data_IF_570860332131
#
_entry.id   IF_570860332131
#
_cell.length_a   1.000
_cell.length_b   1.000
_cell.length_c   1.000
_cell.angle_alpha   90.00
_cell.angle_beta   90.00
_cell.angle_gamma   90.00
#
_symmetry.space_group_name_H-M   'P 1'
#
loop_
_entity.id
_entity.type
_entity.pdbx_description
1 polymer ?
#
# COMPACT_ATOMS: atom_id res chain seq x y z
N UNK A 1 -45.04 2.93 18.31
CA UNK A 1 -43.84 2.42 18.59
C UNK A 1 -42.72 3.19 17.73
N UNK A 2 -42.03 4.51 17.87
CA UNK A 2 -41.43 5.44 17.04
C UNK A 2 -40.14 4.36 16.31
N UNK A 3 -40.23 3.86 14.78
CA UNK A 3 -38.99 3.76 14.15
C UNK A 3 -37.72 4.78 14.35
N UNK A 4 -36.79 4.75 15.14
CA UNK A 4 -35.90 5.78 14.89
C UNK A 4 -35.16 5.87 13.74
N UNK A 5 -35.37 7.53 12.85
CA UNK A 5 -35.44 7.54 12.22
C UNK A 5 -33.63 7.66 11.89
N UNK A 6 -33.11 6.69 11.38
CA UNK A 6 -31.48 6.77 10.41
C UNK A 6 -31.35 7.68 9.53
N UNK A 7 -30.77 8.72 10.37
CA UNK A 7 -30.12 10.04 9.82
C UNK A 7 -29.71 8.90 8.54
N UNK A 8 -29.78 9.66 7.17
CA UNK A 8 -29.40 9.45 6.05
C UNK A 8 -28.15 9.81 6.06
N UNK A 9 -27.20 8.89 5.86
CA UNK A 9 -25.36 9.09 5.33
C UNK A 9 -25.34 9.82 3.90
N UNK A 10 -24.74 10.51 4.32
CA UNK A 10 -24.87 11.21 2.65
C UNK A 10 -23.55 10.65 2.07
N UNK A 11 -23.94 10.25 0.79
CA UNK A 11 -23.27 9.32 0.02
C UNK A 11 -22.34 10.29 -1.07
N UNK A 12 -21.06 9.61 -0.57
CA UNK A 12 -19.93 10.50 -0.96
C UNK A 12 -19.67 10.24 -2.70
N UNK A 13 -19.32 10.90 -3.31
CA UNK A 13 -19.25 10.75 -4.69
C UNK A 13 -17.42 10.64 -5.28
N UNK A 14 -17.58 9.44 -5.70
CA UNK A 14 -16.09 10.06 -6.27
C UNK A 14 -15.88 9.42 -7.56
N UNK A 15 -15.22 9.86 -8.58
CA UNK A 15 -14.79 9.88 -9.89
C UNK A 15 -13.53 8.77 -9.67
N UNK A 16 -13.72 8.01 -10.71
CA UNK A 16 -12.41 6.84 -10.97
C UNK A 16 -11.82 7.44 -11.89
N UNK A 17 -11.71 8.13 -12.56
CA UNK A 17 -10.90 9.30 -13.45
C UNK A 17 -10.28 10.26 -12.95
N UNK A 18 -10.09 10.45 -11.77
CA UNK A 18 -9.55 11.84 -10.75
C UNK A 18 -7.87 10.99 -10.68
N UNK A 19 -7.08 11.97 -10.83
CA UNK A 19 -5.17 11.55 -10.64
C UNK A 19 -5.05 11.23 -12.17
N UNK A 20 -4.38 9.55 -11.52
CA UNK A 20 -3.86 9.01 -12.47
C UNK A 20 -5.14 7.98 -13.26
N UNK A 21 -6.08 7.86 -12.28
CA UNK A 21 -7.43 6.91 -12.90
C UNK A 21 -7.05 5.16 -13.24
N UNK A 22 -6.58 5.16 -12.17
CA UNK A 22 -6.16 3.65 -11.76
C UNK A 22 -6.91 2.71 -10.55
N UNK A 23 -6.17 1.80 -10.52
CA UNK A 23 -7.10 0.46 -9.40
C UNK A 23 -6.75 1.80 -7.44
N UNK A 24 -6.27 2.34 -7.85
CA UNK A 24 -5.78 2.98 -5.92
C UNK A 24 -6.98 4.06 -5.27
N UNK A 25 -7.71 4.50 -6.65
CA UNK A 25 -9.00 5.08 -6.30
C UNK A 25 -10.08 4.73 -5.42
N UNK A 26 -9.96 3.16 -6.30
CA UNK A 26 -11.17 2.33 -5.61
C UNK A 26 -10.68 1.68 -4.28
N UNK A 27 -9.07 1.16 -4.34
CA UNK A 27 -9.12 0.53 -2.86
C UNK A 27 -9.05 1.58 -1.35
N UNK A 28 -8.33 3.12 -2.32
CA UNK A 28 -8.67 4.05 -0.98
C UNK A 28 -10.00 4.30 -0.36
N UNK A 29 -11.15 4.65 -1.73
CA UNK A 29 -12.32 4.47 -0.73
C UNK A 29 -12.86 3.26 -0.26
N UNK A 30 -12.51 2.32 -0.28
CA UNK A 30 -13.30 1.22 0.30
C UNK A 30 -12.25 1.29 1.88
N UNK A 31 -11.22 1.54 1.86
CA UNK A 31 -10.31 1.23 3.51
C UNK A 31 -10.95 2.52 3.90
N UNK A 32 -11.23 4.31 3.64
CA UNK A 32 -12.07 5.24 3.75
C UNK A 32 -13.63 4.68 4.26
N UNK A 33 -14.10 4.01 3.81
CA UNK A 33 -15.62 3.78 4.03
C UNK A 33 -15.34 2.65 4.85
N UNK A 34 -14.51 1.52 5.29
CA UNK A 34 -14.53 1.12 6.36
C UNK A 34 -14.18 1.80 7.44
N UNK A 35 -13.09 2.82 7.34
CA UNK A 35 -12.54 3.55 8.70
C UNK A 35 -13.71 4.46 8.92
N UNK A 36 -14.56 5.31 7.91
CA UNK A 36 -15.62 6.43 8.71
C UNK A 36 -17.01 5.82 8.43
N UNK A 37 -17.29 4.20 8.03
CA UNK A 37 -18.58 4.60 7.92
C UNK A 37 -19.46 5.00 7.21
N UNK A 38 -19.07 5.47 6.15
CA UNK A 38 -19.93 6.28 5.10
C UNK A 38 -19.67 5.69 3.70
N UNK A 39 -21.05 5.40 3.18
CA UNK A 39 -21.33 4.80 1.73
C UNK A 39 -20.56 5.97 0.92
N UNK A 40 -20.29 5.32 -0.36
CA UNK A 40 -19.70 5.96 -1.53
C UNK A 40 -20.67 5.34 -2.58
N UNK A 41 -20.20 6.09 -3.43
CA UNK A 41 -20.46 5.54 -5.28
C UNK A 41 -19.30 5.98 -5.95
N UNK A 42 -18.72 5.14 -6.65
CA UNK A 42 -16.95 5.21 -7.38
C UNK A 42 -17.82 4.91 -8.90
N UNK A 43 -17.52 6.07 -9.45
CA UNK A 43 -17.92 6.46 -11.00
C UNK A 43 -16.46 6.12 -12.11
N UNK A 44 -16.72 6.00 -13.55
CA UNK A 44 -15.58 5.75 -14.34
C UNK A 44 -14.45 4.95 -13.71
N UNK A 45 -14.31 3.73 -13.16
CA UNK A 45 -13.97 3.02 -12.52
C UNK A 45 -12.47 2.76 -13.63
N UNK A 46 -11.17 3.36 -13.49
CA UNK A 46 -10.06 2.92 -14.22
C UNK A 46 -10.05 2.94 -15.42
N UNK A 47 -11.17 4.50 -15.16
CA UNK A 47 -10.88 5.35 -17.11
C UNK A 47 -10.06 5.72 -17.80
N UNK A 48 -8.65 5.69 -16.99
CA UNK A 48 -7.75 6.19 -18.31
C UNK A 48 -6.79 4.89 -17.82
N UNK A 49 -7.07 3.78 -18.33
CA UNK A 49 -6.29 2.63 -18.51
C UNK A 49 -7.13 1.56 -19.68
N UNK A 50 -6.21 0.65 -20.52
CA UNK A 50 -6.55 0.09 -21.17
C UNK A 50 -8.11 -0.69 -21.55
N UNK A 51 -7.95 -1.32 -20.53
CA UNK A 51 -9.31 -2.08 -20.07
C UNK A 51 -9.76 -1.45 -18.87
N UNK A 52 -10.94 -0.30 -18.65
CA UNK A 52 -11.60 0.53 -17.87
C UNK A 52 -12.47 -0.73 -17.05
N UNK A 53 -13.18 -0.56 -15.37
CA UNK A 53 -13.81 -1.07 -15.06
C UNK A 53 -12.95 -1.98 -14.35
N UNK A 54 -13.72 -3.08 -13.68
CA UNK A 54 -13.33 -3.89 -12.26
C UNK A 54 -12.94 -4.91 -13.05
N UNK A 55 -10.93 -5.27 -12.65
CA UNK A 55 -10.55 -6.93 -13.04
C UNK A 55 -11.05 -7.50 -11.62
N UNK A 56 -9.96 -8.55 -11.88
CA UNK A 56 -10.54 -9.95 -10.74
C UNK A 56 -9.54 -9.22 -9.29
N UNK A 57 -8.42 -8.40 -9.47
CA UNK A 57 -8.19 -7.84 -8.14
C UNK A 57 -8.49 -6.89 -7.42
N UNK A 58 -9.45 -6.23 -8.49
CA UNK A 58 -10.26 -5.06 -7.83
C UNK A 58 -11.17 -5.52 -7.48
N UNK A 59 -11.95 -6.32 -7.68
CA UNK A 59 -13.15 -6.94 -7.35
C UNK A 59 -12.86 -8.21 -6.38
N UNK A 60 -12.15 -9.04 -5.93
CA UNK A 60 -11.57 -9.38 -4.82
C UNK A 60 -11.42 -8.22 -3.60
N UNK A 61 -10.90 -7.03 -3.80
CA UNK A 61 -10.57 -6.43 -2.82
C UNK A 61 -12.09 -5.29 -2.71
N UNK A 62 -13.05 -5.59 -3.21
CA UNK A 62 -14.28 -5.03 -3.09
C UNK A 62 -15.04 -6.18 -2.26
N UNK A 63 -15.11 -7.72 -2.64
CA UNK A 63 -15.75 -8.40 -1.97
C UNK A 63 -14.91 -8.53 -0.86
N UNK A 64 -13.59 -8.47 -0.14
CA UNK A 64 -12.88 -8.66 0.75
C UNK A 64 -13.39 -7.58 2.16
N UNK A 65 -13.61 -6.27 1.57
CA UNK A 65 -13.99 -5.35 2.10
C UNK A 65 -15.51 -5.08 2.19
N UNK A 66 -16.75 -5.93 1.72
CA UNK A 66 -17.39 -6.10 1.75
C UNK A 66 -18.04 -7.40 2.77
N UNK A 67 -17.41 -8.34 2.83
CA UNK A 67 -16.58 -9.29 3.38
C UNK A 67 -16.91 -8.83 5.12
N UNK A 68 -15.44 -8.11 5.14
CA UNK A 68 -15.08 -7.74 6.55
C UNK A 68 -16.12 -6.67 7.25
N UNK A 69 -17.37 -5.87 6.81
CA UNK A 69 -17.91 -5.23 7.45
C UNK A 69 -19.40 -5.22 6.71
N UNK A 70 -19.73 -6.74 6.41
CA UNK A 70 -21.12 -6.83 6.26
C UNK A 70 -21.47 -6.08 4.89
N UNK A 71 -21.09 -5.17 4.15
CA UNK A 71 -21.24 -4.30 2.89
C UNK A 71 -22.41 -4.64 2.35
N UNK A 72 -23.26 -3.71 1.86
CA UNK A 72 -24.02 -3.74 0.94
C UNK A 72 -23.64 -3.38 -0.59
N UNK A 73 -23.69 -3.98 -1.27
CA UNK A 73 -22.70 -3.60 -2.67
C UNK A 73 -23.41 -3.74 -4.01
N UNK A 74 -23.37 -2.60 -5.07
CA UNK A 74 -24.17 -2.83 -6.25
C UNK A 74 -23.21 -2.62 -7.07
N UNK A 75 -23.40 -3.36 -8.16
CA UNK A 75 -22.15 -3.60 -9.05
C UNK A 75 -20.56 -3.83 -9.33
N UNK A 76 -21.09 -5.28 -8.28
CA UNK A 76 -19.39 -5.85 -7.80
C UNK A 76 -19.21 -6.55 -8.86
N UNK A 77 -18.72 -6.72 -10.20
CA UNK A 77 -19.21 -7.72 -11.28
C UNK A 77 -17.98 -7.16 -12.09
N UNK A 78 -16.69 -8.17 -12.64
CA UNK A 78 -16.23 -7.94 -14.10
C UNK A 78 -16.14 -7.02 -14.54
N UNK A 79 -15.52 -5.96 -15.37
CA UNK A 79 -15.75 -4.91 -16.02
C UNK A 79 -16.54 -3.67 -15.67
N UNK A 80 -17.16 -3.63 -14.51
CA UNK A 80 -18.02 -2.65 -13.63
C UNK A 80 -17.47 -1.39 -13.60
N UNK A 81 -17.77 -0.51 -14.44
CA UNK A 81 -17.49 0.83 -14.28
C UNK A 81 -17.68 1.88 -13.19
N UNK A 82 -18.83 1.25 -12.51
CA UNK A 82 -19.26 1.79 -10.96
C UNK A 82 -19.84 1.36 -10.25
N UNK A 83 -19.52 1.46 -8.96
CA UNK A 83 -19.74 0.64 -7.81
C UNK A 83 -20.49 1.75 -6.76
N UNK A 84 -21.53 1.18 -5.95
CA UNK A 84 -22.26 1.53 -4.94
C UNK A 84 -21.99 0.62 -3.39
N UNK A 85 -21.39 1.39 -2.63
CA UNK A 85 -21.11 0.69 -1.29
C UNK A 85 -21.21 1.32 0.19
N UNK A 86 -22.27 0.56 0.69
CA UNK A 86 -22.97 0.88 1.85
C UNK A 86 -22.00 -0.06 3.18
N UNK A 87 -21.10 0.53 3.77
CA UNK A 87 -20.38 -0.14 4.86
C UNK A 87 -21.06 -0.67 6.50
N UNK A 88 -21.06 -1.89 6.33
CA UNK A 88 -21.20 -2.21 8.05
C UNK A 88 -20.56 -1.71 9.06
N UNK A 89 -20.80 -2.10 10.47
CA UNK A 89 -19.23 -2.31 11.24
C UNK A 89 -18.13 -3.25 10.69
N UNK A 90 -16.96 -2.87 10.71
CA UNK A 90 -15.66 -3.98 10.55
C UNK A 90 -15.96 -4.85 11.63
N UNK A 91 -15.79 -5.66 11.17
CA UNK A 91 -15.90 -7.10 11.90
C UNK A 91 -14.48 -8.04 12.25
N UNK A 92 -13.72 -8.19 13.22
CA UNK A 92 -12.72 -8.64 13.38
C UNK A 92 -12.95 -10.33 13.27
N UNK A 93 -11.97 -11.15 13.02
CA UNK A 93 -12.42 -12.34 12.87
C UNK A 93 -11.04 -13.29 11.79
N UNK A 94 -11.51 -14.26 11.25
CA UNK A 94 -10.52 -15.36 10.51
C UNK A 94 -11.19 -14.92 9.01
N UNK A 95 -10.16 -14.69 8.09
CA UNK A 95 -10.69 -14.28 6.52
C UNK A 95 -9.73 -15.21 5.83
N UNK A 96 -10.42 -15.78 4.68
CA UNK A 96 -9.82 -16.22 3.20
C UNK A 96 -10.35 -15.55 2.39
N UNK A 97 -9.35 -14.92 1.16
CA UNK A 97 -9.56 -14.33 0.17
C UNK A 97 -8.43 -15.09 -0.83
N UNK A 98 -9.44 -15.47 -2.06
CA UNK A 98 -8.66 -15.99 -3.33
C UNK A 98 -8.91 -15.32 -3.92
N UNK A 99 -7.72 -14.60 -5.15
CA UNK A 99 -8.05 -13.80 -5.88
C UNK A 99 -8.48 -14.10 -7.45
N UNK A 100 -8.27 -15.80 -7.33
CA UNK A 100 -8.52 -16.37 -8.31
C UNK A 100 -7.39 -16.43 -9.42
N UNK A 101 -6.34 -15.33 -9.82
CA UNK A 101 -5.03 -15.06 -10.37
C UNK A 101 -3.94 -14.76 -9.80
N UNK A 102 -2.91 -14.32 -10.76
CA UNK A 102 -1.80 -13.54 -9.93
C UNK A 102 -2.29 -12.09 -9.46
N UNK A 103 -3.13 -11.93 -9.52
CA UNK A 103 -3.42 -10.18 -8.65
C UNK A 103 -3.19 -10.47 -7.49
N UNK A 104 -2.64 -8.99 -7.07
CA UNK A 104 -1.62 -8.77 -6.16
C UNK A 104 -2.63 -9.06 -4.38
N UNK A 105 -1.53 -9.97 -3.67
CA UNK A 105 -2.36 -9.93 -2.24
C UNK A 105 -1.98 -8.97 -1.35
N UNK A 106 -0.92 -8.16 -2.00
CA UNK A 106 -0.36 -6.89 -1.42
C UNK A 106 -1.35 -5.46 -1.49
N UNK A 107 -2.51 -5.64 -2.09
CA UNK A 107 -3.26 -4.56 -2.58
C UNK A 107 -4.46 -4.74 -1.64
N UNK A 108 -4.98 -5.88 -1.58
CA UNK A 108 -5.67 -6.18 -0.93
C UNK A 108 -5.71 -6.16 0.49
N UNK A 109 -4.78 -6.47 1.19
CA UNK A 109 -3.98 -6.68 2.37
C UNK A 109 -4.15 -5.15 2.41
N UNK A 110 -3.36 -4.69 1.91
CA UNK A 110 -3.55 -2.97 2.38
C UNK A 110 -4.93 -2.13 2.80
N UNK A 111 -6.03 -2.28 1.45
CA UNK A 111 -7.36 -2.05 1.50
C UNK A 111 -7.39 -2.61 3.07
N UNK A 112 -7.56 -3.56 3.38
CA UNK A 112 -7.90 -4.18 4.81
C UNK A 112 -7.09 -3.90 5.87
N UNK A 113 -6.33 -3.73 6.03
CA UNK A 113 -5.44 -3.77 7.26
C UNK A 113 -5.55 -2.84 8.09
N UNK A 114 -5.04 -1.40 7.66
CA UNK A 114 -6.01 -0.38 8.76
C UNK A 114 -6.95 -0.62 9.44
N UNK A 115 -8.46 -0.90 8.21
CA UNK A 115 -9.80 -0.68 9.11
C UNK A 115 -9.78 -1.93 10.17
N UNK A 116 -9.37 -2.98 10.03
CA UNK A 116 -8.64 -4.37 10.85
C UNK A 116 -8.14 -4.12 11.79
N UNK A 117 -7.18 -3.50 12.02
CA UNK A 117 -6.00 -2.74 12.82
C UNK A 117 -6.26 -1.49 13.76
N UNK A 118 -7.94 -0.72 13.44
CA UNK A 118 -7.96 -0.27 14.38
C UNK A 118 -9.55 -0.24 15.32
N UNK A 119 -10.03 -1.89 14.43
CA UNK A 119 -11.05 -2.15 14.76
C UNK A 119 -10.72 -3.24 16.68
N UNK A 120 -11.91 -2.97 17.33
CA UNK A 120 -11.46 -3.98 18.49
C UNK A 120 -11.53 -5.27 18.54
N UNK A 121 -10.58 -6.15 17.89
CA UNK A 121 -10.22 -7.78 18.32
C UNK A 121 -9.14 -7.93 17.40
N UNK A 122 -8.90 -9.26 17.56
CA UNK A 122 -7.73 -9.63 16.69
C UNK A 122 -8.45 -10.63 15.51
N UNK A 123 -7.74 -10.28 14.12
CA UNK A 123 -8.03 -10.27 13.05
C UNK A 123 -7.02 -11.59 12.34
N UNK A 124 -7.10 -12.61 11.50
CA UNK A 124 -5.97 -13.13 10.71
C UNK A 124 -7.03 -13.00 9.46
N UNK A 125 -5.84 -12.78 8.92
CA UNK A 125 -6.28 -13.14 6.95
C UNK A 125 -4.88 -13.92 6.47
N UNK A 126 -5.85 -14.59 5.59
CA UNK A 126 -4.99 -15.77 4.47
C UNK A 126 -5.29 -14.92 2.99
N UNK A 127 -4.37 -14.35 2.22
CA UNK A 127 -4.42 -13.92 0.79
C UNK A 127 -4.03 -14.68 -0.16
N UNK A 128 -4.70 -15.36 -1.02
CA UNK A 128 -3.91 -16.52 -2.04
C UNK A 128 -4.36 -15.58 -3.46
N UNK A 129 -3.08 -15.42 -4.34
CA UNK A 129 -2.92 -14.86 -5.21
C UNK A 129 -1.44 -14.54 -5.85
N UNK A 130 -0.88 -12.99 -6.27
CA UNK A 130 0.07 -12.82 -6.51
C UNK A 130 0.79 -12.40 -5.58
N UNK A 131 1.51 -12.73 -5.03
CA UNK A 131 3.14 -12.07 -3.56
C UNK A 131 4.01 -11.24 -4.30
N UNK A 132 4.96 -11.55 -5.53
CA UNK A 132 5.37 -10.50 -5.97
C UNK A 132 5.51 -10.44 -7.42
N UNK A 133 4.61 -9.44 -7.89
CA UNK A 133 4.03 -9.35 -9.40
C UNK A 133 4.00 -7.53 -9.69
N UNK A 134 4.42 -7.53 -11.05
CA UNK A 134 4.69 -6.15 -11.29
C UNK A 134 3.15 -5.11 -10.67
N UNK A 135 3.41 -3.78 -10.83
CA UNK A 135 2.66 -2.94 -10.60
C UNK A 135 2.35 -2.96 -8.75
N UNK A 136 3.11 -3.60 -8.03
CA UNK A 136 2.37 -3.73 -6.40
C UNK A 136 3.85 -4.07 -5.41
N UNK A 137 3.58 -3.49 -4.11
CA UNK A 137 4.63 -4.48 -3.82
C UNK A 137 4.53 -5.90 -3.27
N UNK A 138 5.61 -6.13 -3.63
CA UNK A 138 6.04 -7.21 -3.59
C UNK A 138 5.78 -8.00 -1.99
N UNK A 139 5.79 -9.09 -1.36
CA UNK A 139 5.80 -9.62 -0.25
C UNK A 139 6.97 -8.82 1.03
N UNK A 140 8.02 -9.18 0.40
CA UNK A 140 9.31 -8.46 1.22
C UNK A 140 9.63 -7.11 1.52
N UNK A 141 8.67 -6.78 0.63
CA UNK A 141 8.88 -5.10 0.96
C UNK A 141 7.59 -4.56 2.19
N UNK A 142 6.65 -4.98 1.70
CA UNK A 142 5.63 -5.01 2.53
C UNK A 142 6.06 -5.58 4.39
N UNK A 143 6.98 -6.77 4.59
CA UNK A 143 7.38 -6.90 5.87
C UNK A 143 8.32 -6.35 6.37
N UNK A 144 9.42 -6.24 5.07
CA UNK A 144 10.89 -5.21 5.84
C UNK A 144 10.73 -3.87 5.57
N UNK A 145 10.04 -3.47 5.03
CA UNK A 145 9.67 -2.10 5.13
C UNK A 145 8.51 -1.22 5.62
N UNK A 146 7.33 -1.66 5.02
CA UNK A 146 6.00 -0.81 5.02
C UNK A 146 5.78 -1.56 6.63
N UNK A 147 5.53 -2.44 7.42
CA UNK A 147 5.23 -3.04 8.29
C UNK A 147 6.09 -2.23 9.46
N UNK A 148 7.23 -2.21 9.53
CA UNK A 148 8.34 -1.29 10.42
C UNK A 148 7.89 0.14 10.29
N UNK A 149 7.27 0.78 9.06
CA UNK A 149 7.03 2.49 9.26
C UNK A 149 5.76 2.72 9.90
N UNK A 150 4.60 1.36 9.55
CA UNK A 150 3.58 1.20 10.37
C UNK A 150 3.58 1.12 11.83
N UNK A 151 4.70 0.30 12.46
CA UNK A 151 4.69 -0.22 13.68
C UNK A 151 5.23 1.09 14.10
N UNK A 152 6.22 2.22 13.73
CA UNK A 152 6.29 3.53 14.32
C UNK A 152 5.24 4.54 14.62
N UNK A 153 4.25 3.82 13.78
CA UNK A 153 3.51 4.84 13.76
C UNK A 153 1.82 4.43 14.93
N UNK A 154 2.25 3.01 15.43
CA UNK A 154 1.83 2.59 16.33
C UNK A 154 0.64 1.64 15.88
N UNK A 155 0.43 1.08 14.70
CA UNK A 155 -0.10 0.10 14.07
C UNK A 155 0.70 -1.30 14.07
N UNK A 156 0.73 -2.15 14.14
CA UNK A 156 1.09 -3.23 14.65
C UNK A 156 0.64 -4.55 13.80
N UNK A 157 1.24 -5.36 13.44
CA UNK A 157 1.09 -6.44 13.24
C UNK A 157 2.00 -7.67 12.46
N UNK A 158 1.25 -8.62 12.11
CA UNK A 158 2.77 -9.71 11.59
C UNK A 158 2.28 -10.19 10.35
N UNK A 159 3.16 -10.40 9.57
CA UNK A 159 2.86 -11.13 8.33
C UNK A 159 3.56 -12.63 8.32
N UNK A 160 3.46 -13.36 7.32
CA UNK A 160 3.87 -14.40 6.76
C UNK A 160 3.94 -15.12 5.58
N UNK A 161 4.84 -15.36 4.63
CA UNK A 161 5.19 -16.22 3.26
C UNK A 161 4.69 -17.36 3.36
N UNK A 162 3.81 -18.02 3.29
CA UNK A 162 3.57 -19.74 2.88
C UNK A 162 3.98 -19.95 1.67
N UNK A 163 3.66 -19.29 0.52
CA UNK A 163 4.05 -19.49 -0.64
C UNK A 163 4.46 -18.31 -1.54
N UNK A 164 5.31 -18.52 -2.61
CA UNK A 164 5.74 -17.35 -3.37
C UNK A 164 4.42 -16.80 -4.50
N UNK A 165 4.11 -16.63 -4.95
CA UNK A 165 3.34 -16.32 -6.09
C UNK A 165 3.73 -14.94 -7.27
N UNK A 166 4.68 -15.62 -8.39
CA UNK A 166 4.63 -14.78 -9.41
C UNK A 166 4.00 -14.50 -10.82
N UNK A 167 3.80 -13.80 -11.17
CA UNK A 167 3.10 -13.84 -12.91
C UNK A 167 3.69 -14.45 -13.66
N UNK A 168 2.45 -15.28 -14.80
CA UNK A 168 1.88 -15.21 -14.75
C UNK A 168 0.94 -16.19 -13.69
N UNK A 169 1.15 -17.05 -13.08
CA UNK A 169 0.78 -18.45 -12.32
C UNK A 169 -0.26 -17.63 -11.20
N UNK A 170 0.61 -16.94 -10.21
CA UNK A 170 0.09 -16.56 -9.09
C UNK A 170 -0.11 -17.19 -8.17
N UNK A 171 -1.05 -18.20 -6.84
CA UNK A 171 -0.76 -19.00 -6.74
C UNK A 171 -0.05 -18.68 -5.12
N UNK A 172 0.61 -17.63 -4.74
CA UNK A 172 1.12 -17.47 -4.15
C UNK A 172 -0.30 -17.51 -2.40
N UNK A 173 0.74 -17.56 -1.47
CA UNK A 173 -0.25 -17.13 -0.17
C UNK A 173 0.86 -16.54 1.00
N UNK A 174 -0.15 -15.29 1.29
CA UNK A 174 0.33 -14.30 2.42
C UNK A 174 -0.76 -14.12 3.57
N UNK A 175 -0.18 -14.94 4.93
CA UNK A 175 -0.87 -14.63 6.42
C UNK A 175 -0.47 -13.52 7.23
N UNK A 176 -1.72 -12.82 7.21
CA UNK A 176 -1.32 -11.29 8.61
C UNK A 176 -2.07 -12.19 9.67
N UNK A 177 -1.50 -11.67 10.83
CA UNK A 177 -2.14 -11.30 11.77
C UNK A 177 -2.05 -9.96 12.68
N UNK A 178 -3.17 -9.51 13.05
CA UNK A 178 -3.77 -8.04 13.30
C UNK A 178 -4.62 -8.10 14.53
N UNK A 179 -3.69 -7.85 15.92
CA UNK A 179 -4.11 -7.66 17.13
C UNK A 179 -5.46 -6.64 17.21
N UNK A 180 -5.34 -5.77 16.64
CA UNK A 180 -6.62 -4.78 16.96
C UNK A 180 -6.51 -4.06 17.86
N UNK A 181 -7.52 -2.90 17.76
CA UNK A 181 -7.30 -2.00 18.95
C UNK A 181 -6.18 -1.18 18.42
N UNK A 182 -5.65 -0.71 17.19
CA UNK A 182 -4.56 0.13 17.17
C UNK A 182 -4.70 1.56 17.02
N UNK A 183 -3.76 2.73 17.79
CA UNK A 183 -4.09 3.95 17.99
C UNK A 183 -2.72 4.40 16.83
N UNK A 184 -3.51 5.07 15.83
CA UNK A 184 -2.03 5.52 15.15
C UNK A 184 -1.45 6.81 15.49
N UNK A 185 -0.32 6.93 15.63
CA UNK A 185 0.80 8.63 15.89
C UNK A 185 1.11 9.13 14.95
N UNK A 186 0.97 10.57 15.31
CA UNK A 186 2.01 11.11 14.63
C UNK A 186 3.56 10.62 14.38
N UNK A 187 3.84 11.32 13.12
CA UNK A 187 5.33 11.01 12.36
C UNK A 187 6.04 12.45 12.61
N UNK A 188 7.21 12.72 12.49
CA UNK A 188 7.80 13.30 12.44
C UNK A 188 9.36 12.71 11.69
N UNK A 189 9.76 12.66 10.67
CA UNK A 189 10.80 13.06 9.75
C UNK A 189 11.03 13.67 8.46
N UNK A 190 11.74 14.35 8.99
CA UNK A 190 12.62 15.22 7.87
C UNK A 190 13.73 15.14 7.23
N UNK A 191 14.54 13.98 8.18
CA UNK A 191 15.80 14.00 7.64
C UNK A 191 15.98 12.81 7.75
N UNK A 192 16.67 12.72 6.54
CA UNK A 192 17.19 10.93 6.28
C UNK A 192 18.11 10.17 7.51
N UNK A 193 19.31 11.53 7.85
CA UNK A 193 20.11 10.82 8.64
C UNK A 193 21.40 9.90 7.71
N UNK A 194 22.13 9.50 8.56
CA UNK A 194 23.25 8.90 7.51
C UNK A 194 23.00 7.39 7.30
N UNK A 195 23.61 6.52 6.20
CA UNK A 195 23.32 5.72 5.79
C UNK A 195 24.02 4.52 6.74
N UNK A 196 23.47 3.43 7.68
CA UNK A 196 23.54 2.58 8.53
C UNK A 196 24.18 1.31 8.24
N UNK A 197 23.11 0.95 6.82
CA UNK A 197 23.30 -0.54 6.34
C UNK A 197 22.11 -0.43 4.83
N UNK A 198 23.18 -1.47 4.02
CA UNK A 198 22.35 -2.39 3.04
C UNK A 198 22.15 -3.51 3.12
N UNK A 199 20.86 -3.95 3.49
CA UNK A 199 20.11 -5.61 3.09
C UNK A 199 19.90 -5.84 2.17
N UNK A 200 19.50 -6.78 2.13
CA UNK A 200 18.85 -7.31 0.35
C UNK A 200 18.44 -8.82 0.34
N UNK A 201 17.90 -9.10 -0.31
CA UNK A 201 17.46 -10.77 -0.72
C UNK A 201 17.49 -11.22 -2.41
N UNK A 202 17.96 -11.48 -2.98
CA UNK A 202 17.97 -12.03 -3.84
C UNK A 202 17.48 -13.69 -4.26
N UNK A 203 16.03 -14.04 -4.63
CA UNK A 203 15.40 -14.78 -4.61
C UNK A 203 15.20 -16.03 -5.61
N UNK A 204 14.84 -17.04 -5.76
CA UNK A 204 14.20 -17.93 -7.24
C UNK A 204 13.45 -18.39 -6.87
N UNK A 205 11.92 -18.91 -7.57
CA UNK A 205 11.26 -19.90 -7.44
C UNK A 205 10.80 -20.84 -8.47
N UNK A 206 11.28 -21.87 -8.72
CA UNK A 206 11.46 -23.06 -9.22
C UNK A 206 12.17 -22.55 -10.66
N UNK A 207 13.65 -22.07 -10.48
CA UNK A 207 14.67 -21.60 -11.51
C UNK A 207 16.11 -21.94 -10.50
N UNK A 208 16.79 -22.17 -11.52
CA UNK A 208 18.14 -22.13 -10.87
C UNK A 208 18.85 -21.70 -10.19
N UNK A 209 19.42 -21.82 -8.75
CA UNK A 209 19.56 -20.58 -7.57
C UNK A 209 21.07 -19.94 -8.34
N UNK A 210 21.40 -20.39 -9.35
CA UNK A 210 22.54 -19.78 -10.58
C UNK A 210 21.93 -18.12 -10.50
N UNK A 211 20.67 -17.70 -10.89
CA UNK A 211 19.93 -16.80 -11.46
C UNK A 211 20.24 -16.18 -10.09
N UNK A 212 19.74 -16.43 -8.99
CA UNK A 212 20.02 -15.10 -7.90
C UNK A 212 21.59 -15.22 -7.65
N UNK A 213 22.67 -15.79 -7.58
CA UNK A 213 23.53 -15.90 -7.24
C UNK A 213 24.60 -14.76 -8.84
N UNK A 214 23.91 -14.90 -9.57
CA UNK A 214 24.07 -13.68 -10.98
C UNK A 214 23.36 -13.06 -10.37
N UNK A 215 22.34 -12.08 -10.08
CA UNK A 215 21.60 -11.17 -9.56
C UNK A 215 22.45 -10.39 -8.27
N UNK A 216 22.64 -11.01 -7.24
CA UNK A 216 23.62 -10.93 -6.11
C UNK A 216 25.18 -10.46 -6.44
N UNK A 217 25.63 -10.94 -7.09
CA UNK A 217 27.05 -10.97 -7.75
C UNK A 217 26.59 -9.20 -8.48
N UNK A 218 25.84 -8.79 -9.53
CA UNK A 218 25.78 -7.61 -9.96
C UNK A 218 25.61 -6.60 -9.28
N UNK A 219 24.25 -6.76 -8.35
CA UNK A 219 23.85 -5.59 -7.34
C UNK A 219 25.36 -5.38 -6.33
N UNK A 220 25.87 -6.67 -5.79
CA UNK A 220 27.00 -6.07 -4.96
C UNK A 220 28.35 -5.42 -5.52
N UNK A 221 28.47 -5.66 -6.73
CA UNK A 221 29.20 -5.39 -7.55
C UNK A 221 29.35 -3.41 -8.12
N UNK A 222 27.78 -3.38 -8.25
CA UNK A 222 27.31 -1.68 -8.33
C UNK A 222 27.12 -0.78 -7.19
N UNK A 223 26.60 -1.47 -5.66
CA UNK A 223 26.51 -1.18 -4.56
C UNK A 223 27.80 -0.42 -4.35
N UNK A 224 28.75 -1.57 -4.28
CA UNK A 224 30.08 -1.43 -4.20
C UNK A 224 30.80 -0.04 -4.57
N UNK A 225 30.70 0.16 -5.23
CA UNK A 225 31.11 1.24 -6.53
C UNK A 225 30.55 2.35 -6.33
N UNK A 226 29.01 2.50 -5.95
CA UNK A 226 28.19 3.36 -5.54
C UNK A 226 28.90 3.81 -4.36
N UNK A 227 28.63 2.87 -3.53
CA UNK A 227 29.21 3.58 -1.89
C UNK A 227 30.30 2.84 -1.20
N UNK A 228 31.66 3.38 -1.70
CA UNK A 228 32.88 2.71 -1.43
C UNK A 228 32.91 2.34 0.44
N UNK A 229 32.38 2.75 0.95
CA UNK A 229 32.73 2.67 2.41
C UNK A 229 31.55 1.49 2.88
N UNK A 230 30.64 1.05 2.27
CA UNK A 230 29.55 0.44 2.66
C UNK A 230 29.76 -1.33 2.47
N UNK A 231 28.98 -2.06 3.45
CA UNK A 231 29.39 -3.50 3.31
C UNK A 231 27.92 -4.30 3.22
N UNK A 232 27.16 -4.03 1.91
CA UNK A 232 26.06 -4.53 1.96
C UNK A 232 26.24 -5.71 2.05
N UNK A 233 24.93 -6.16 2.37
CA UNK A 233 24.74 -7.90 2.51
C UNK A 233 23.21 -8.49 1.79
N UNK A 234 23.57 -9.38 0.87
CA UNK A 234 22.68 -9.70 0.01
C UNK A 234 22.11 -11.41 0.40
N UNK A 235 21.58 -11.67 0.93
CA UNK A 235 21.04 -13.19 1.39
C UNK A 235 20.50 -13.89 -0.07
N UNK A 236 20.94 -14.90 -0.53
CA UNK A 236 20.33 -15.69 -1.74
C UNK A 236 19.37 -16.74 -1.04
N UNK A 237 18.11 -17.16 -1.57
CA UNK A 237 17.08 -17.62 -0.91
C UNK A 237 16.53 -18.45 -2.41
N UNK A 238 15.74 -19.86 -2.07
CA UNK A 238 14.67 -20.43 -2.90
C UNK A 238 13.55 -20.64 -2.26
N UNK A 239 12.34 -19.77 -2.97
CA UNK A 239 11.02 -19.94 -2.65
C UNK A 239 10.37 -20.83 -2.99
N UNK A 240 9.32 -21.44 -2.30
CA UNK A 240 8.38 -22.16 -2.54
C UNK A 240 7.54 -21.21 -3.10
N UNK A 241 6.95 -22.15 -4.30
CA UNK A 241 6.00 -21.38 -5.24
C UNK A 241 5.53 -22.41 -6.10
N UNK A 242 4.44 -22.48 -6.59
CA UNK A 242 3.35 -23.07 -7.93
C UNK A 242 4.74 -22.39 -9.02
N UNK A 243 4.55 -21.06 -9.50
CA UNK A 243 4.75 -20.61 -10.46
C UNK A 243 6.41 -20.28 -10.71
N UNK A 244 7.58 -19.88 -11.94
CA UNK A 244 8.51 -19.76 -11.99
C UNK A 244 8.64 -18.03 -11.52
N UNK A 245 9.66 -18.25 -11.27
CA UNK A 245 9.81 -16.55 -10.62
C UNK A 245 10.93 -16.48 -9.78
N UNK A 246 11.79 -15.24 -10.31
CA UNK A 246 12.76 -14.55 -9.09
C UNK A 246 12.59 -12.71 -8.81
N UNK A 247 13.14 -12.32 -7.92
CA UNK A 247 13.30 -10.86 -7.55
C UNK A 247 14.57 -11.05 -6.58
N UNK A 248 14.81 -9.73 -6.95
CA UNK A 248 15.77 -8.69 -6.17
C UNK A 248 14.92 -7.65 -5.15
N UNK A 249 15.33 -7.64 -4.08
CA UNK A 249 14.98 -6.58 -2.74
C UNK A 249 16.26 -6.27 -2.27
N UNK A 250 16.35 -4.62 -2.36
CA UNK A 250 17.54 -4.06 -1.69
C UNK A 250 16.88 -2.97 -0.34
N UNK A 251 16.99 -2.94 0.99
CA UNK A 251 16.30 -2.04 1.86
C UNK A 251 17.83 -1.37 2.52
N UNK A 252 17.57 0.14 2.07
CA UNK A 252 18.59 1.19 3.02
C UNK A 252 18.10 1.19 4.30
N UNK A 253 18.75 1.05 5.43
CA UNK A 253 18.51 1.64 6.64
C UNK A 253 19.38 3.01 6.68
N UNK A 254 18.50 4.27 7.37
CA UNK A 254 19.36 5.33 7.51
C UNK A 254 18.74 5.48 9.12
N UNK A 255 19.70 6.50 9.81
CA UNK A 255 19.28 6.82 11.19
C UNK A 255 17.85 6.86 11.46
N UNK A 256 17.21 7.55 10.28
CA UNK A 256 15.69 7.82 10.65
C UNK A 256 14.62 7.37 9.28
N UNK A 257 15.91 7.99 8.26
CA UNK A 257 14.90 7.40 6.95
C UNK A 257 15.12 5.72 6.68
N UNK A 258 14.49 5.46 5.64
CA UNK A 258 14.33 3.56 4.74
C UNK A 258 13.92 4.00 3.51
N UNK A 259 14.26 2.83 2.74
CA UNK A 259 14.16 2.71 1.43
C UNK A 259 14.05 1.95 1.25
N UNK A 260 13.20 0.98 0.05
CA UNK A 260 13.09 -0.28 -0.10
C UNK A 260 12.97 -0.53 -1.61
N UNK A 261 13.62 -0.63 -2.49
CA UNK A 261 13.68 -1.09 -3.50
C UNK A 261 13.69 -2.25 -4.29
N UNK A 262 12.93 -2.66 -5.27
CA UNK A 262 13.04 -4.45 -5.84
C UNK A 262 13.02 -4.23 -7.38
N UNK A 263 13.35 -5.04 -7.61
CA UNK A 263 13.11 -5.60 -9.16
C UNK A 263 12.97 -7.27 -9.61
N UNK A 264 12.21 -7.21 -10.41
CA UNK A 264 11.41 -8.64 -10.77
C UNK A 264 11.57 -9.12 -12.46
N UNK A 265 11.89 -10.50 -12.18
CA UNK A 265 12.21 -11.37 -13.46
C UNK A 265 11.26 -11.32 -14.41
N UNK A 266 11.31 -11.39 -15.51
CA UNK A 266 10.27 -11.66 -16.61
C UNK A 266 10.66 -12.42 -17.65
N UNK A 267 9.90 -13.58 -18.32
CA UNK A 267 10.78 -14.38 -19.58
C UNK A 267 11.60 -13.31 -20.36
N UNK A 268 12.62 -14.05 -20.41
CA UNK A 268 13.63 -13.13 -21.27
C UNK A 268 14.67 -12.11 -20.60
N UNK A 269 14.36 -11.54 -19.33
CA UNK A 269 14.72 -10.52 -18.79
C UNK A 269 15.93 -11.14 -18.24
N UNK A 270 17.47 -10.91 -18.26
CA UNK A 270 18.87 -10.81 -17.88
C UNK A 270 18.72 -10.80 -15.99
N UNK A 271 19.39 -11.74 -15.35
CA UNK A 271 19.43 -11.68 -14.06
C UNK A 271 20.23 -10.32 -13.72
N UNK A 272 20.83 -10.04 -14.35
CA UNK A 272 21.73 -8.75 -13.96
C UNK A 272 20.94 -7.00 -14.11
N UNK A 273 19.80 -7.51 -15.12
CA UNK A 273 18.92 -6.33 -15.27
C UNK A 273 17.79 -5.97 -13.99
N UNK A 274 17.74 -7.74 -13.37
CA UNK A 274 16.46 -7.14 -12.23
C UNK A 274 17.29 -6.51 -11.00
N UNK A 275 19.07 -6.95 -11.00
CA UNK A 275 19.58 -6.33 -10.30
C UNK A 275 19.73 -5.28 -10.65
N UNK A 276 19.93 -4.45 -11.75
CA UNK A 276 20.59 -3.17 -11.73
C UNK A 276 18.77 -2.04 -12.07
N UNK A 277 17.89 -2.96 -11.69
CA UNK A 277 16.70 -1.56 -11.47
C UNK A 277 16.56 -1.59 -10.11
N UNK A 278 16.68 -3.04 -9.25
CA UNK A 278 16.98 -2.44 -7.72
C UNK A 278 17.75 -1.45 -7.52
N UNK A 279 19.31 -1.69 -8.05
CA UNK A 279 20.11 -0.70 -7.57
C UNK A 279 19.92 0.64 -8.33
N UNK A 280 19.33 0.81 -9.34
CA UNK A 280 19.35 2.35 -9.80
C UNK A 280 18.11 3.03 -9.16
N UNK A 281 16.74 2.71 -8.61
CA UNK A 281 16.06 2.91 -7.55
C UNK A 281 16.35 3.01 -6.60
N UNK A 282 17.19 2.16 -5.92
CA UNK A 282 17.97 2.93 -4.98
C UNK A 282 18.90 3.40 -4.40
N UNK A 283 20.14 3.84 -5.97
CA UNK A 283 20.79 5.19 -6.41
C UNK A 283 19.99 6.15 -6.27
N UNK A 284 18.54 6.30 -6.79
CA UNK A 284 17.79 7.72 -7.23
C UNK A 284 17.46 8.18 -5.65
N UNK A 285 16.92 6.64 -4.85
CA UNK A 285 16.54 7.73 -3.52
C UNK A 285 17.85 8.14 -2.87
N UNK A 286 19.28 7.20 -2.75
CA UNK A 286 20.18 7.63 -2.27
C UNK A 286 20.63 8.81 -2.42
N UNK A 287 20.05 9.27 -3.72
CA UNK A 287 20.99 10.66 -3.69
C UNK A 287 19.76 12.14 -3.35
N UNK A 288 19.05 11.76 -2.78
CA UNK A 288 17.43 12.62 -2.74
C UNK A 288 18.07 12.96 -1.25
N UNK A 289 17.40 13.84 -0.57
CA UNK A 289 17.17 14.23 1.00
C UNK A 289 16.09 13.58 0.91
N UNK A 290 15.28 12.39 0.53
CA UNK A 290 14.10 12.09 1.25
C UNK A 290 14.18 11.34 2.45
N UNK A 291 13.07 11.08 3.18
CA UNK A 291 13.04 10.27 4.46
C UNK A 291 12.28 8.69 3.74
N UNK A 292 11.61 8.73 3.03
CA UNK A 292 11.21 7.56 2.46
C UNK A 292 11.13 7.52 0.71
N UNK A 293 11.02 6.28 0.52
CA UNK A 293 10.65 6.33 -1.05
C UNK A 293 9.28 6.46 -1.46
N UNK A 294 9.11 6.67 -2.72
CA UNK A 294 7.95 7.51 -3.30
C UNK A 294 6.58 6.10 -2.97
N UNK A 295 6.83 4.96 -2.71
CA UNK A 295 5.83 4.28 -3.00
C UNK A 295 5.51 4.37 -1.54
N UNK A 296 6.48 4.48 -0.83
CA UNK A 296 5.98 4.44 0.84
C UNK A 296 4.83 5.89 1.02
N UNK A 297 5.62 6.76 0.90
CA UNK A 297 5.21 8.09 1.08
C UNK A 297 3.42 8.11 0.33
N UNK A 298 2.63 7.36 -0.17
CA UNK A 298 1.37 7.36 -0.34
C UNK A 298 0.46 6.33 0.10
N UNK A 299 1.51 5.34 0.74
CA UNK A 299 1.21 4.42 2.04
C UNK A 299 0.85 4.26 2.71
N UNK A 300 1.84 5.33 3.56
CA UNK A 300 1.37 6.15 4.72
C UNK A 300 0.59 7.18 4.67
N UNK A 301 -0.29 8.01 3.84
CA UNK A 301 -1.11 9.22 3.65
C UNK A 301 -2.76 8.61 4.30
N UNK A 302 -2.54 7.09 4.82
CA UNK A 302 -3.78 6.73 5.10
C UNK A 302 -4.19 6.47 6.70
N UNK A 303 -2.80 5.99 7.02
CA UNK A 303 -2.28 5.81 8.51
C UNK A 303 -1.99 6.95 9.14
N UNK A 304 -1.63 8.10 8.54
CA UNK A 304 -1.34 9.45 8.76
C UNK A 304 -2.22 10.45 9.14
N UNK A 305 -3.43 10.16 8.38
CA UNK A 305 -4.50 10.59 8.41
C UNK A 305 -5.15 10.27 9.26
N UNK A 306 -5.35 9.28 10.52
CA UNK A 306 -5.66 8.55 11.03
C UNK A 306 -5.22 9.04 12.62
N UNK A 307 -3.85 9.11 12.46
CA UNK A 307 -3.22 9.59 13.73
C UNK A 307 -3.69 10.75 14.28
N UNK A 308 -3.45 10.61 15.97
CA UNK A 308 -3.48 11.75 16.71
C UNK A 308 -2.58 12.78 16.22
N UNK A 309 -2.70 14.15 15.73
CA UNK A 309 -1.57 15.15 15.79
C UNK A 309 -1.09 15.64 14.20
N UNK A 310 -0.67 16.53 13.72
CA UNK A 310 0.20 16.41 12.65
C UNK A 310 1.72 16.00 12.72
N UNK A 311 1.45 15.35 11.55
CA UNK A 311 2.87 14.48 10.82
C UNK A 311 3.52 15.02 9.71
N UNK A 312 5.13 15.29 10.05
CA UNK A 312 5.38 15.82 8.31
C UNK A 312 6.99 14.74 8.50
N UNK A 313 6.38 14.64 6.67
CA UNK A 313 7.37 13.48 6.50
C UNK A 313 8.07 14.23 5.18
N UNK A 314 9.15 13.85 4.36
CA UNK A 314 10.01 14.18 2.82
C UNK A 314 9.67 12.89 2.30
N UNK A 315 9.27 12.51 1.33
CA UNK A 315 9.20 11.88 -0.06
C UNK A 315 10.87 12.26 -1.09
N UNK A 316 11.07 11.14 -1.32
CA UNK A 316 12.56 11.29 -2.42
C UNK A 316 11.76 11.64 -3.89
N UNK A 317 10.40 11.45 -4.09
CA UNK A 317 9.90 12.03 -5.03
C UNK A 317 8.15 12.20 -5.44
N UNK A 318 7.46 12.71 -5.44
CA UNK A 318 6.35 13.10 -5.99
C UNK A 318 5.38 12.59 -6.47
N UNK A 319 4.87 11.64 -6.54
CA UNK A 319 4.36 10.34 -7.37
C UNK A 319 2.91 10.67 -7.61
N UNK A 320 1.97 10.48 -8.82
CA UNK A 320 0.75 10.60 -9.56
C UNK A 320 0.09 10.15 -8.48
N UNK A 321 0.55 8.76 -7.92
CA UNK A 321 -0.32 7.93 -6.60
C UNK A 321 -0.75 8.76 -5.53
N UNK A 322 0.70 9.61 -5.19
CA UNK A 322 0.52 10.10 -3.86
C UNK A 322 -0.53 11.12 -3.51
N UNK A 323 -0.53 11.99 -5.12
CA UNK A 323 -1.19 13.23 -5.54
C UNK A 323 -3.22 12.36 -5.32
N UNK A 324 -2.77 11.34 -5.90
CA UNK A 324 -4.38 10.89 -6.18
C UNK A 324 -4.82 10.38 -4.92
N UNK A 325 -4.47 9.58 -3.65
CA UNK A 325 -4.37 9.14 -2.80
C UNK A 325 -4.79 10.56 -1.83
N UNK A 326 -4.26 11.37 -1.69
CA UNK A 326 -4.01 12.29 -1.02
C UNK A 326 -5.61 13.06 -1.27
N UNK A 327 -5.83 13.33 -2.21
CA UNK A 327 -7.37 13.59 -3.22
C UNK A 327 -8.56 12.90 -2.57
N UNK A 328 -8.34 11.69 -2.60
CA UNK A 328 -9.63 11.29 -2.09
C UNK A 328 -9.80 10.54 -0.73
N UNK A 329 -8.67 10.80 -0.19
CA UNK A 329 -8.37 10.77 1.24
C UNK A 329 -9.38 11.85 1.73
N UNK A 330 -9.42 13.31 1.15
CA UNK A 330 -10.03 14.76 1.63
C UNK A 330 -11.67 14.53 0.75
N UNK A 331 -11.93 13.64 0.40
CA UNK A 331 -13.43 13.12 0.21
C UNK A 331 -14.16 12.86 1.33
N UNK A 332 -13.46 12.10 1.93
CA UNK A 332 -14.21 11.25 3.54
C UNK A 332 -13.39 11.85 4.59
N UNK A 333 -12.20 12.24 4.39
CA UNK A 333 -12.32 13.10 6.17
C UNK A 333 -11.75 14.72 6.10
N UNK A 334 -12.16 15.46 7.03
CA UNK A 334 -11.89 16.69 7.16
C UNK A 334 -10.31 16.60 7.41
N UNK A 335 -9.48 16.90 6.22
CA UNK A 335 -8.47 16.69 6.60
C UNK A 335 -7.44 17.72 5.83
N UNK A 336 -6.31 18.30 6.12
CA UNK A 336 -5.40 19.01 5.32
C UNK A 336 -4.05 18.20 5.13
N UNK A 337 -3.86 17.85 4.04
CA UNK A 337 -2.77 16.91 3.30
C UNK A 337 -1.96 18.24 2.22
N UNK A 338 -0.64 18.79 2.70
CA UNK A 338 0.17 19.50 1.65
C UNK A 338 1.05 18.88 1.05
N UNK A 339 1.59 18.92 -0.05
CA UNK A 339 2.52 18.33 -0.79
C UNK A 339 3.72 19.38 -1.54
N UNK A 340 4.85 19.99 -0.43
CA UNK A 340 5.29 21.01 -1.00
C UNK A 340 6.58 20.37 -2.26
N UNK A 341 5.99 20.11 -3.47
CA UNK A 341 7.19 20.25 -4.25
C UNK A 341 6.61 19.39 -6.00
N UNK A 342 7.05 19.67 -6.63
CA UNK A 342 6.60 19.42 -7.86
C UNK A 342 6.68 17.83 -8.34
N UNK A 343 5.67 17.64 -9.32
CA UNK A 343 5.58 16.22 -9.70
C UNK A 343 6.73 15.49 -9.84
N UNK A 344 7.63 14.34 -9.82
CA UNK A 344 8.90 13.76 -9.69
C UNK A 344 10.06 14.74 -9.17
N UNK A 345 9.90 15.28 -8.60
CA UNK A 345 10.84 15.70 -7.37
C UNK A 345 10.82 15.34 -6.22
N UNK A 346 11.59 15.57 -5.10
CA UNK A 346 11.34 15.20 -3.37
C UNK A 346 10.58 16.72 -3.31
N UNK A 347 10.14 15.92 -1.70
CA UNK A 347 8.82 17.15 -1.38
C UNK A 347 8.83 16.65 0.34
N UNK A 348 8.09 18.09 1.15
CA UNK A 348 7.43 18.10 2.10
C UNK A 348 6.27 17.51 2.16
N UNK A 349 5.87 16.68 2.79
CA UNK A 349 4.75 16.13 2.75
C UNK A 349 4.23 16.51 4.69
N UNK A 350 3.06 17.10 4.57
CA UNK A 350 2.12 17.79 5.61
C UNK A 350 0.88 16.67 6.14
N UNK A 351 0.39 16.85 7.02
CA UNK A 351 -0.93 16.21 7.14
C UNK A 351 -1.18 16.37 8.52
N UNK A 352 -2.41 17.08 8.58
CA UNK A 352 -2.76 17.94 9.78
C UNK A 352 -4.65 17.41 9.69
N UNK A 353 -4.36 16.46 10.66
CA UNK A 353 -5.79 15.89 11.08
C UNK A 353 -7.10 17.14 11.20
N UNK A 354 -7.75 17.67 10.93
CA UNK A 354 -8.85 18.45 11.40
C UNK A 354 -9.07 18.54 13.17
N UNK A 355 -9.09 19.90 13.69
CA UNK A 355 -8.72 19.74 15.11
C UNK A 355 -10.53 19.18 15.48
N UNK A 356 -10.60 17.99 15.99
CA UNK A 356 -12.00 17.72 16.76
C UNK A 356 -12.64 18.42 17.29
N UNK A 357 -13.61 18.81 16.78
CA UNK A 357 -14.33 19.91 17.29
C UNK A 357 -15.07 19.21 18.83
N UNK A 358 -14.77 20.38 19.85
CA UNK A 358 -15.09 20.03 21.59
C UNK A 358 -16.49 18.91 21.77
N UNK A 359 -16.33 18.17 22.27
CA UNK A 359 -17.46 17.19 22.43
C UNK A 359 -18.44 17.77 22.78
N UNK A 360 -19.82 17.78 22.06
CA UNK A 360 -20.58 18.64 21.60
C UNK A 360 -21.13 19.31 20.29
N UNK A 361 -20.41 19.84 19.23
CA UNK A 361 -20.88 20.22 18.14
C UNK A 361 -20.97 19.52 17.19
N UNK A 362 -22.05 19.63 16.82
CA UNK A 362 -22.74 18.26 15.80
C UNK A 362 -22.16 19.59 14.81
N UNK A 363 -21.37 19.33 13.48
CA UNK A 363 -20.55 19.79 12.05
C UNK A 363 -21.98 20.25 11.14
N UNK A 364 -22.49 21.26 11.56
CA UNK A 364 -23.70 21.85 10.14
C UNK A 364 -22.57 22.29 8.95
N UNK A 365 -22.08 21.28 7.93
CA UNK A 365 -21.43 21.89 6.71
C UNK A 365 -22.51 22.81 5.94
N UNK A 366 -21.81 23.81 5.56
CA UNK A 366 -22.27 25.13 4.84
C UNK A 366 -22.37 24.97 3.06
N UNK A 367 -23.36 24.53 2.74
CA UNK A 367 -23.44 24.50 1.47
C UNK A 367 -22.36 25.49 0.46
N UNK A 368 -21.78 25.18 -0.15
CA UNK A 368 -21.28 25.94 -1.03
C UNK A 368 -22.24 26.60 -2.19
N UNK A 369 -23.28 27.15 -2.45
CA UNK A 369 -24.31 27.53 -3.65
C UNK A 369 -23.41 28.54 -4.53
N UNK A 370 -23.04 28.45 -5.54
CA UNK A 370 -22.83 29.21 -6.94
C UNK A 370 -21.42 28.61 -7.20
#
# INVERSE_FOLDING_TARGET
>A
MRIPHQAMKTIIEVDGAMGEGGGQVLRSALSLSLLTGQPFRLTRIRAKRDQPGLRPQHLAAVQAAAKVCAARVRGDRIGSEAIAFEPGPVRPGDYFFDIGTAGATSLVLQTLLLPLALAAGRSRLALRGGTHVPASPCYHYLDWHWRLLLARLGVHFDLALTMAGFYPRGGGEVQATIPGGSKPRSLQLMEPGTLRQIRGLSAVANLPREIAERQRRQALRRLRALLPSSEPEIVVEELPAVGRGTVLLLLAELDAGQACCFGLGAPGKRAEWVADEAVDALAAYLRSDGTVDPWLADQLLLPLAMGEGPSVLRTSEVTPHLLTNAAVIRLFLPIEIDVDGPLGAPADIQVQPAARPPDGMTIQRRGHVS
#
